data_IF_921517691245
#
_entry.id   IF_921517691245
#
_cell.length_a   1.000
_cell.length_b   1.000
_cell.length_c   1.000
_cell.angle_alpha   90.00
_cell.angle_beta   90.00
_cell.angle_gamma   90.00
#
_symmetry.space_group_name_H-M   'P 1'
#
loop_
_entity.id
_entity.type
_entity.pdbx_description
1 polymer ?
#
# COMPACT_ATOMS: atom_id res chain seq x y z
N UNK A 1 -27.02 -1.90 22.51
CA UNK A 1 -26.53 -2.05 20.83
C UNK A 1 -25.08 -1.73 20.99
N UNK A 2 -24.30 -2.22 21.38
CA UNK A 2 -22.69 -2.21 20.92
C UNK A 2 -22.43 -1.90 19.71
N UNK A 3 -21.99 -0.89 18.91
CA UNK A 3 -21.61 -0.26 17.74
C UNK A 3 -20.51 -1.24 17.49
N UNK A 4 -20.84 -2.02 16.34
CA UNK A 4 -20.17 -3.05 15.50
C UNK A 4 -18.68 -1.69 14.82
N UNK A 5 -17.97 -1.57 15.18
CA UNK A 5 -16.50 -0.95 14.58
C UNK A 5 -16.14 -1.84 14.01
N UNK A 6 -16.24 -2.11 12.78
CA UNK A 6 -15.60 -2.78 11.43
C UNK A 6 -14.20 -2.45 11.40
N UNK A 7 -13.89 -3.51 12.07
CA UNK A 7 -12.11 -2.85 12.33
C UNK A 7 -11.09 -3.00 11.52
N UNK A 8 -11.23 -1.65 10.83
CA UNK A 8 -9.93 -1.75 9.74
C UNK A 8 -8.98 -2.27 9.36
N UNK A 9 -8.20 -2.56 11.05
CA UNK A 9 -6.96 -3.43 11.54
C UNK A 9 -6.90 -4.89 11.30
N UNK A 10 -8.23 -6.01 10.92
CA UNK A 10 -7.88 -6.99 10.65
C UNK A 10 -6.92 -7.76 10.35
N UNK A 11 -6.16 -7.09 9.23
CA UNK A 11 -5.50 -7.74 8.32
C UNK A 11 -3.84 -6.31 8.34
N UNK A 12 -3.07 -7.30 8.84
CA UNK A 12 -1.37 -6.88 8.96
C UNK A 12 -0.58 -7.27 7.67
N UNK A 13 -0.37 -7.10 7.17
CA UNK A 13 0.96 -7.06 6.19
C UNK A 13 2.15 -6.50 6.93
N UNK A 14 3.21 -7.80 7.09
CA UNK A 14 4.51 -7.66 7.35
C UNK A 14 5.01 -7.74 6.71
N UNK A 15 6.39 -7.50 6.19
CA UNK A 15 7.81 -7.57 5.25
C UNK A 15 8.71 -7.11 5.92
N UNK A 16 9.69 -7.20 5.51
CA UNK A 16 11.55 -7.14 6.05
C UNK A 16 11.63 -5.97 5.02
N UNK A 17 12.40 -4.74 5.10
CA UNK A 17 12.59 -4.20 4.49
C UNK A 17 14.27 -3.56 5.11
N UNK A 18 15.28 -3.03 4.45
CA UNK A 18 16.47 -2.99 4.81
C UNK A 18 16.10 -1.06 5.50
N UNK A 19 17.26 -0.83 6.07
CA UNK A 19 17.49 0.55 7.00
C UNK A 19 17.24 1.98 5.71
N UNK A 20 18.11 1.33 4.39
CA UNK A 20 18.14 2.47 3.56
C UNK A 20 16.43 2.25 2.84
N UNK A 21 16.21 1.52 2.91
CA UNK A 21 14.43 1.36 2.05
C UNK A 21 14.02 2.07 2.62
N UNK A 22 13.82 1.21 4.60
CA UNK A 22 12.79 1.82 5.69
C UNK A 22 13.20 4.03 5.33
N UNK A 23 14.33 4.25 5.39
CA UNK A 23 14.49 5.59 4.97
C UNK A 23 14.02 6.72 3.72
N UNK A 24 14.08 5.87 2.87
CA UNK A 24 13.73 6.55 1.50
C UNK A 24 12.02 6.26 1.59
N UNK A 25 11.49 5.30 2.48
CA UNK A 25 10.10 5.20 2.47
C UNK A 25 9.74 6.45 3.39
N UNK A 26 10.26 7.23 4.62
CA UNK A 26 10.13 7.89 5.46
C UNK A 26 9.73 8.95 4.68
N UNK A 27 10.97 9.38 3.78
CA UNK A 27 11.28 10.52 2.76
C UNK A 27 10.39 11.12 1.95
N UNK A 28 9.81 9.98 1.15
CA UNK A 28 8.68 9.53 0.36
C UNK A 28 7.12 10.21 1.03
N UNK A 29 7.14 9.50 1.88
CA UNK A 29 5.93 9.97 2.87
C UNK A 29 5.43 11.42 3.41
N UNK A 30 6.81 11.57 3.28
CA UNK A 30 6.93 13.26 4.16
C UNK A 30 6.61 13.99 3.08
N UNK A 31 7.53 13.99 2.08
CA UNK A 31 7.51 14.82 0.34
C UNK A 31 6.10 14.43 0.44
N UNK A 32 5.25 13.78 0.56
CA UNK A 32 3.26 13.70 -0.53
C UNK A 32 2.51 13.94 0.96
N UNK A 33 2.74 14.48 1.57
CA UNK A 33 2.09 14.66 3.27
C UNK A 33 1.10 13.88 3.87
N UNK A 34 1.57 12.15 3.51
CA UNK A 34 1.55 11.80 3.92
C UNK A 34 2.04 10.64 5.07
N UNK A 35 0.94 9.32 5.75
CA UNK A 35 2.13 8.57 6.33
C UNK A 35 3.04 7.03 5.53
N UNK A 36 3.77 6.48 6.14
CA UNK A 36 3.75 5.29 5.50
C UNK A 36 2.87 4.26 5.13
N UNK A 37 1.97 3.68 5.45
CA UNK A 37 0.98 2.97 5.58
C UNK A 37 -0.44 3.46 4.73
N UNK A 38 -0.61 4.44 3.95
CA UNK A 38 -1.20 5.16 2.85
C UNK A 38 -0.53 4.79 1.92
N UNK A 39 1.08 5.82 1.72
CA UNK A 39 1.64 5.42 0.81
C UNK A 39 1.40 4.39 0.24
N UNK A 40 2.12 3.37 0.77
CA UNK A 40 2.04 2.07 0.38
C UNK A 40 0.71 1.41 -0.15
N UNK A 41 -0.37 1.99 0.77
CA UNK A 41 -1.44 1.20 0.43
C UNK A 41 -1.94 2.00 -1.27
N UNK A 42 -1.58 3.25 -1.79
CA UNK A 42 -1.61 3.89 -3.10
C UNK A 42 -0.73 3.18 -3.47
N UNK A 43 0.73 2.69 -3.81
CA UNK A 43 1.41 2.10 -4.09
C UNK A 43 1.04 0.53 -5.02
N UNK A 44 0.58 0.05 -3.47
CA UNK A 44 -0.45 -1.46 -4.18
C UNK A 44 -1.29 -1.23 -4.99
N UNK A 45 -2.30 0.00 -5.02
CA UNK A 45 -3.48 0.54 -5.94
C UNK A 45 -2.96 0.49 -7.51
N UNK A 46 -1.84 1.54 -7.12
CA UNK A 46 -1.31 1.99 -8.62
C UNK A 46 -0.59 0.59 -9.58
N UNK A 47 -0.11 -0.40 -8.46
CA UNK A 47 0.73 -1.35 -8.87
C UNK A 47 -0.56 -2.27 -9.16
N UNK A 48 -1.67 -2.42 -8.47
CA UNK A 48 -2.73 -3.42 -9.25
C UNK A 48 -3.24 -3.22 -9.85
N UNK A 49 -3.88 -1.76 -10.16
CA UNK A 49 -4.47 -1.05 -11.40
C UNK A 49 -3.33 -1.40 -13.24
N UNK A 50 -2.03 -0.70 -12.61
CA UNK A 50 -1.57 -0.90 -13.86
C UNK A 50 -1.10 -2.27 -14.34
N UNK A 51 -1.35 -3.22 -13.23
CA UNK A 51 -0.61 -4.43 -13.89
C UNK A 51 -2.23 -5.49 -14.15
N UNK A 52 -3.11 -4.80 -14.19
CA UNK A 52 -4.56 -4.95 -14.29
C UNK A 52 -5.10 -5.18 -15.61
N UNK A 53 -4.20 -5.11 -16.78
CA UNK A 53 -4.56 -5.11 -18.15
C UNK A 53 -3.68 -6.02 -18.35
N UNK A 54 -3.85 -7.91 -18.80
CA UNK A 54 -3.39 -8.93 -18.86
C UNK A 54 -4.08 -8.81 -20.30
N UNK A 55 -3.40 -8.24 -21.91
CA UNK A 55 -3.32 -8.56 -23.13
C UNK A 55 -3.49 -9.89 -23.46
N UNK A 56 -4.91 -10.10 -23.15
CA UNK A 56 -5.71 -11.30 -23.72
C UNK A 56 -5.99 -11.23 -24.72
N UNK A 57 -5.50 -10.21 -26.12
CA UNK A 57 -6.37 -10.27 -27.13
C UNK A 57 -5.36 -11.01 -28.27
N UNK A 58 -5.11 -12.03 -28.39
CA UNK A 58 -4.33 -12.94 -29.17
C UNK A 58 -4.38 -14.45 -29.49
N UNK A 59 -5.84 -14.59 -30.12
CA UNK A 59 -6.49 -15.70 -30.79
C UNK A 59 -7.21 -15.76 -31.62
#
# INVERSE_FOLDING_TARGET
MGKTVENPKRYIVSCRVSDREMQLLADRAEQGNTNISDLLRQSLTAIAEGFGAPNHAGA
#
